data_IF_054295244389
#
_entry.id   IF_054295244389
#
_cell.length_a   1.000
_cell.length_b   1.000
_cell.length_c   1.000
_cell.angle_alpha   90.00
_cell.angle_beta   90.00
_cell.angle_gamma   90.00
#
_symmetry.space_group_name_H-M   'P 1'
#
loop_
_entity.id
_entity.type
_entity.pdbx_description
1 polymer ?
#
# COMPACT_ATOMS: atom_id res chain seq x y z
N UNK A 1 -4.90 13.60 14.06
CA UNK A 1 -5.46 11.58 14.15
C UNK A 1 -5.79 11.95 12.66
N UNK A 2 -4.62 11.91 11.73
CA UNK A 2 -4.55 12.73 10.14
C UNK A 2 -3.99 11.44 9.29
N UNK A 3 -4.53 10.25 9.28
CA UNK A 3 -4.69 9.76 7.99
C UNK A 3 -6.16 9.43 8.19
N UNK A 4 -7.01 9.80 7.16
CA UNK A 4 -8.38 9.51 7.57
C UNK A 4 -9.21 8.55 6.67
N UNK A 5 -8.65 8.22 5.64
CA UNK A 5 -9.30 7.24 4.85
C UNK A 5 -7.93 6.40 3.92
N UNK A 6 -7.99 5.05 3.71
CA UNK A 6 -6.92 4.75 2.41
C UNK A 6 -7.31 4.25 1.71
N UNK A 7 -6.79 4.37 0.55
CA UNK A 7 -7.23 4.15 -1.03
C UNK A 7 -6.14 3.09 -1.28
N UNK A 8 -6.36 2.05 -2.59
CA UNK A 8 -5.30 1.32 -3.20
C UNK A 8 -5.48 1.43 -5.01
N UNK A 9 -4.54 1.26 -5.46
CA UNK A 9 -5.01 1.48 -6.58
C UNK A 9 -3.90 1.29 -8.00
N UNK A 10 -4.29 1.17 -9.46
CA UNK A 10 -3.48 1.10 -10.21
C UNK A 10 -2.14 1.94 -10.81
N UNK A 11 -1.20 1.77 -11.16
CA UNK A 11 -0.16 3.00 -11.96
C UNK A 11 -1.34 3.98 -12.86
N UNK A 12 -1.89 3.00 -13.72
CA UNK A 12 -2.72 4.02 -14.83
C UNK A 12 -3.36 4.98 -14.32
N UNK A 13 -4.77 4.30 -13.22
CA UNK A 13 -5.40 5.43 -12.53
C UNK A 13 -4.67 6.20 -11.97
N UNK A 14 -3.82 5.78 -10.91
CA UNK A 14 -3.18 6.78 -10.31
C UNK A 14 -2.42 8.38 -10.78
N UNK A 15 -1.96 7.79 -12.39
CA UNK A 15 -1.26 8.64 -12.95
C UNK A 15 -2.44 9.62 -13.51
N UNK A 16 -3.80 9.53 -13.91
CA UNK A 16 -5.12 9.68 -14.32
C UNK A 16 -5.26 11.01 -13.43
N UNK A 17 -5.27 10.75 -11.83
CA UNK A 17 -6.08 11.50 -10.98
C UNK A 17 -5.22 13.32 -11.19
N UNK A 18 -6.01 13.72 -10.61
CA UNK A 18 -5.42 15.22 -9.98
C UNK A 18 -4.96 15.09 -8.94
N UNK A 19 -4.15 16.03 -9.19
CA UNK A 19 -3.30 15.95 -7.65
C UNK A 19 -4.11 16.60 -6.37
N UNK A 20 -3.90 15.92 -5.28
CA UNK A 20 -5.25 16.81 -3.99
C UNK A 20 -3.58 17.05 -2.94
N UNK A 21 -3.23 18.52 -2.26
CA UNK A 21 -2.63 18.78 -1.29
C UNK A 21 -3.28 18.35 -0.37
N UNK A 22 -3.71 17.42 0.11
CA UNK A 22 -4.36 16.56 1.06
C UNK A 22 -4.33 15.45 0.96
N UNK A 23 -3.70 14.72 -0.19
CA UNK A 23 -3.75 13.14 -0.62
C UNK A 23 -1.93 13.41 -0.40
N UNK A 24 -1.71 12.03 0.28
CA UNK A 24 -0.64 11.46 0.84
C UNK A 24 -0.45 10.28 -0.27
N UNK A 25 1.02 10.31 -0.78
CA UNK A 25 1.05 9.29 -1.84
C UNK A 25 2.59 8.12 -1.74
N UNK A 26 1.65 6.86 -1.70
CA UNK A 26 2.86 5.69 -1.59
C UNK A 26 2.78 5.26 -3.11
N UNK A 27 3.63 5.10 -3.80
CA UNK A 27 4.27 4.96 -5.54
C UNK A 27 4.96 3.80 -5.59
N UNK A 28 4.86 2.82 -5.60
CA UNK A 28 5.22 1.85 -6.06
C UNK A 28 5.46 1.41 -7.64
N UNK A 29 6.47 1.38 -8.25
CA UNK A 29 6.95 0.74 -9.99
C UNK A 29 7.67 -0.59 -9.93
N UNK A 30 7.99 -1.80 -10.90
CA UNK A 30 9.15 -2.28 -10.58
C UNK A 30 10.21 -1.53 -11.14
N UNK A 31 11.19 -2.33 -10.25
CA UNK A 31 13.06 -1.73 -10.96
C UNK A 31 12.83 -1.47 -12.78
N UNK A 32 12.37 -2.17 -12.93
CA UNK A 32 12.18 -1.88 -14.84
C UNK A 32 11.63 -0.87 -15.44
N UNK A 33 10.49 -0.31 -14.62
CA UNK A 33 9.80 0.67 -15.57
C UNK A 33 10.04 2.10 -15.10
N UNK A 34 9.73 3.40 -15.85
CA UNK A 34 10.41 4.35 -14.51
C UNK A 34 9.06 4.65 -13.83
N UNK A 35 9.86 5.67 -13.01
CA UNK A 35 8.71 5.96 -11.89
C UNK A 35 6.71 6.71 -12.73
N UNK A 36 6.00 6.57 -11.54
CA UNK A 36 4.59 7.01 -12.22
C UNK A 36 4.41 8.93 -12.04
N UNK A 37 4.09 8.91 -13.50
CA UNK A 37 3.84 10.47 -13.70
C UNK A 37 2.65 10.61 -12.62
N UNK A 38 3.23 10.68 -11.47
CA UNK A 38 1.95 11.71 -10.63
C UNK A 38 1.70 13.14 -10.70
N UNK A 39 0.84 13.70 -10.54
CA UNK A 39 0.34 15.04 -10.62
C UNK A 39 1.19 16.18 -9.80
N UNK A 40 1.97 17.19 -9.74
CA UNK A 40 2.73 17.99 -8.91
C UNK A 40 2.01 18.47 -8.00
N UNK A 41 0.38 18.38 -8.01
CA UNK A 41 0.33 18.71 -6.73
C UNK A 41 0.18 17.88 -5.50
N UNK A 42 0.29 16.58 -5.68
CA UNK A 42 0.61 15.59 -4.98
C UNK A 42 1.99 16.18 -4.16
N UNK A 43 1.75 16.29 -2.98
CA UNK A 43 2.67 17.15 -2.31
C UNK A 43 3.67 16.26 -1.00
N UNK A 44 3.13 14.67 -0.63
CA UNK A 44 3.75 14.00 -0.19
C UNK A 44 3.31 12.76 -0.85
N UNK A 45 5.02 12.86 -1.17
CA UNK A 45 5.29 11.51 -2.30
C UNK A 45 6.70 10.38 -1.41
N UNK A 46 6.13 9.22 -1.57
CA UNK A 46 6.79 8.14 -1.02
C UNK A 46 7.01 7.23 -2.68
N UNK A 47 8.45 7.87 -2.99
CA UNK A 47 8.75 6.75 -4.60
C UNK A 47 9.42 4.93 -3.72
N UNK A 48 8.60 4.19 -4.03
CA UNK A 48 9.57 2.95 -3.79
C UNK A 48 9.25 2.12 -5.06
N UNK A 49 10.76 1.23 -5.63
CA UNK A 49 10.52 0.27 -6.72
C UNK A 49 11.39 -1.13 -5.95
N UNK A 50 10.10 -2.40 -6.57
CA UNK A 50 10.65 -3.71 -6.15
C UNK A 50 9.69 -4.18 -6.87
N UNK A 51 9.95 -5.44 -7.36
CA UNK A 51 9.02 -6.53 -8.06
C UNK A 51 7.94 -7.22 -7.32
N UNK A 52 7.01 -7.21 -7.79
CA UNK A 52 5.81 -8.25 -7.07
C UNK A 52 6.38 -9.78 -7.13
N UNK A 53 7.20 -10.05 -6.23
CA UNK A 53 7.65 -11.28 -6.09
C UNK A 53 7.68 -11.60 -4.48
N UNK A 54 7.73 -13.23 -4.37
CA UNK A 54 8.03 -13.36 -2.89
C UNK A 54 9.47 -14.03 -2.96
N UNK A 55 10.36 -14.14 -2.11
CA UNK A 55 11.35 -14.80 -1.90
C UNK A 55 10.89 -16.44 -2.02
N UNK A 56 11.68 -17.24 -3.17
CA UNK A 56 11.37 -18.85 -3.77
C UNK A 56 11.51 -19.68 -2.04
N UNK A 57 12.72 -19.39 -1.55
CA UNK A 57 13.21 -19.61 -0.14
C UNK A 57 13.87 -18.46 1.14
N UNK A 58 13.70 -19.49 2.24
CA UNK A 58 13.61 -18.33 3.72
C UNK A 58 14.98 -18.27 3.52
N UNK A 59 15.88 -19.30 3.42
CA UNK A 59 17.29 -19.49 3.20
C UNK A 59 18.10 -19.23 2.04
N UNK A 60 17.54 -18.53 1.01
CA UNK A 60 18.50 -18.05 -0.56
C UNK A 60 18.00 -16.72 -0.40
N UNK A 61 19.49 -15.91 -0.96
CA UNK A 61 19.74 -14.37 -0.90
C UNK A 61 18.93 -14.48 -1.54
N UNK A 62 17.92 -13.09 -1.44
CA UNK A 62 16.84 -11.99 -1.98
C UNK A 62 17.57 -11.95 -2.89
N UNK A 63 16.39 -11.70 -4.06
CA UNK A 63 16.98 -11.47 -5.36
C UNK A 63 16.96 -9.97 -5.54
N UNK A 64 17.90 -9.33 -5.66
CA UNK A 64 18.32 -7.38 -6.03
C UNK A 64 16.69 -6.93 -6.66
N UNK A 65 16.66 -5.75 -5.85
CA UNK A 65 14.66 -5.47 -5.92
C UNK A 65 13.82 -6.15 -5.44
N UNK A 66 13.81 -6.88 -4.74
CA UNK A 66 12.47 -7.55 -3.89
C UNK A 66 12.46 -6.59 -2.68
N UNK A 67 11.30 -6.43 -1.93
CA UNK A 67 10.61 -5.36 -1.04
C UNK A 67 11.70 -6.25 0.11
N UNK A 68 12.30 -5.33 0.99
CA UNK A 68 12.91 -5.53 2.04
C UNK A 68 13.08 -4.37 3.51
N UNK A 69 13.65 -4.99 4.07
CA UNK A 69 13.18 -4.30 5.85
C UNK A 69 13.58 -2.65 5.29
N UNK A 70 14.37 -2.30 4.77
CA UNK A 70 14.92 -1.21 4.30
C UNK A 70 13.72 -0.27 3.77
N UNK A 71 12.93 -0.48 2.90
CA UNK A 71 11.70 -0.41 2.25
C UNK A 71 11.02 0.05 2.92
N UNK A 72 10.54 -1.52 3.80
CA UNK A 72 9.45 -1.60 4.91
C UNK A 72 10.18 -0.42 6.21
N UNK A 73 10.98 0.10 6.75
CA UNK A 73 10.55 1.05 7.68
C UNK A 73 11.13 2.33 6.96
N UNK A 74 11.12 2.76 5.49
CA UNK A 74 11.15 3.72 4.95
C UNK A 74 9.24 3.96 4.33
N UNK A 75 8.63 2.99 4.35
CA UNK A 75 6.97 3.10 4.48
C UNK A 75 6.88 3.28 6.20
N UNK A 76 6.71 2.73 6.93
CA UNK A 76 6.53 3.18 8.43
C UNK A 76 6.70 4.51 9.15
N UNK A 77 7.88 4.98 8.70
CA UNK A 77 8.77 6.25 9.04
C UNK A 77 7.37 7.33 8.00
N UNK A 78 7.46 6.94 7.08
CA UNK A 78 6.71 8.34 5.91
C UNK A 78 4.92 8.21 6.56
N UNK A 79 4.36 7.09 6.98
CA UNK A 79 3.23 6.36 7.35
C UNK A 79 2.77 7.55 8.83
N UNK A 80 4.44 7.09 9.44
CA UNK A 80 4.32 7.73 10.78
C UNK A 80 4.09 9.21 10.39
N UNK A 81 5.24 9.80 9.88
CA UNK A 81 5.39 11.36 9.74
C UNK A 81 3.43 11.94 9.39
N UNK A 82 2.71 11.08 8.18
CA UNK A 82 1.41 11.76 7.83
C UNK A 82 0.47 11.34 8.94
N UNK A 83 0.78 10.84 9.54
CA UNK A 83 -0.30 10.21 10.89
C UNK A 83 -0.27 11.10 11.86
N UNK A 84 1.39 11.99 12.33
CA UNK A 84 1.61 13.18 12.97
C UNK A 84 1.09 14.56 12.48
N UNK A 85 0.92 14.58 11.30
CA UNK A 85 0.31 15.66 10.53
C UNK A 85 -0.97 16.45 11.06
N UNK A 86 -0.56 17.86 11.55
CA UNK A 86 -1.44 18.55 12.15
C UNK A 86 -2.59 18.78 11.56
N UNK A 87 -3.12 18.05 10.46
CA UNK A 87 -4.65 18.18 9.40
C UNK A 87 -4.69 17.06 8.93
N UNK A 88 -6.14 16.87 8.54
CA UNK A 88 -6.57 15.65 8.38
C UNK A 88 -5.80 15.14 6.15
N UNK A 89 -5.15 14.14 6.12
CA UNK A 89 -4.81 13.22 4.97
C UNK A 89 -5.53 12.45 4.65
N UNK A 90 -6.02 11.99 3.31
CA UNK A 90 -6.08 10.79 2.62
C UNK A 90 -4.49 9.84 2.34
N UNK A 91 -4.86 8.73 2.20
CA UNK A 91 -3.66 7.71 1.93
C UNK A 91 -3.89 6.99 0.91
N UNK A 92 -3.57 7.19 -0.47
CA UNK A 92 -3.01 6.71 -1.50
C UNK A 92 -1.94 5.88 -1.77
N UNK A 93 -2.24 4.05 -2.24
CA UNK A 93 -1.26 3.41 -2.12
C UNK A 93 -1.19 2.99 -3.33
N UNK A 94 -0.45 3.25 -4.68
CA UNK A 94 -0.32 2.10 -6.27
C UNK A 94 0.67 1.63 -6.01
N UNK A 95 0.48 0.38 -7.03
CA UNK A 95 1.79 -0.46 -7.79
C UNK A 95 1.22 -0.07 -9.34
N UNK A 96 1.88 -1.24 -10.50
CA UNK A 96 1.61 -0.98 -11.27
C UNK A 96 -0.14 -1.66 -11.55
N UNK A 97 -0.76 -2.90 -10.85
CA UNK A 97 -1.85 -2.98 -11.48
C UNK A 97 -2.66 -2.91 -10.41
N UNK A 98 -2.51 -2.27 -8.76
CA UNK A 98 -3.35 -2.07 -8.23
C UNK A 98 -3.92 -3.46 -7.45
N UNK A 99 -3.02 -4.31 -7.19
CA UNK A 99 -3.70 -5.97 -6.68
C UNK A 99 -3.29 -6.48 -5.68
N UNK A 100 -1.53 -6.34 -5.72
CA UNK A 100 -0.78 -7.31 -4.67
C UNK A 100 0.12 -6.51 -3.90
N UNK A 101 0.95 -5.99 -4.45
CA UNK A 101 1.66 -4.89 -3.72
C UNK A 101 1.43 -3.76 -2.58
N UNK A 102 0.46 -2.87 -3.82
CA UNK A 102 -0.26 -1.51 -3.03
C UNK A 102 -1.52 -2.15 -2.16
N UNK A 103 -1.69 -3.20 -2.18
CA UNK A 103 -3.09 -4.14 -1.24
C UNK A 103 -2.05 -4.23 0.00
N UNK A 104 -1.26 -4.52 0.05
CA UNK A 104 -0.58 -5.69 1.43
C UNK A 104 -0.26 -4.12 2.28
N UNK A 105 0.67 -2.87 0.85
CA UNK A 105 1.07 -1.50 2.01
C UNK A 105 -0.51 -0.92 2.47
N UNK A 106 -1.12 -0.92 1.63
CA UNK A 106 -2.67 -0.29 2.10
C UNK A 106 -3.11 -0.77 3.20
N UNK A 107 -2.94 -2.45 3.63
CA UNK A 107 -3.67 -2.89 4.64
C UNK A 107 -2.76 -2.31 5.30
N UNK A 108 -1.51 -2.38 5.86
CA UNK A 108 -0.48 -1.78 6.31
C UNK A 108 -1.21 -0.56 7.23
N UNK A 109 -1.06 0.25 6.14
CA UNK A 109 -1.56 1.84 6.91
C UNK A 109 -3.02 1.67 7.80
N UNK A 110 -3.58 0.89 6.87
CA UNK A 110 -5.08 1.11 8.05
C UNK A 110 -4.90 0.80 8.92
N UNK A 111 -4.04 -0.46 9.22
CA UNK A 111 -3.62 -1.47 10.56
C UNK A 111 -3.08 -0.13 11.28
N UNK A 112 -1.84 0.57 11.32
CA UNK A 112 -1.12 1.43 11.63
C UNK A 112 -1.81 2.62 11.97
N UNK A 113 -2.94 3.30 11.02
CA UNK A 113 -3.87 4.18 11.13
C UNK A 113 -5.08 4.22 11.86
N UNK A 114 -5.47 3.22 12.00
CA UNK A 114 -7.12 2.88 12.52
C UNK A 114 -8.08 3.41 11.46
N UNK A 115 -7.53 4.49 10.23
CA UNK A 115 -8.58 4.76 9.02
C UNK A 115 -8.50 3.75 8.04
N UNK A 116 -10.39 3.67 7.48
CA UNK A 116 -10.55 2.45 6.85
C UNK A 116 -9.95 2.47 5.55
N UNK A 117 -10.05 1.39 4.85
CA UNK A 117 -9.49 1.06 3.47
C UNK A 117 -10.88 0.71 2.36
N UNK A 118 -10.56 1.68 1.50
CA UNK A 118 -11.61 1.32 0.50
C UNK A 118 -11.30 0.11 0.03
N UNK A 119 -12.82 -0.38 -0.34
CA UNK A 119 -12.76 -1.44 -0.95
C UNK A 119 -11.54 -2.49 -0.46
N UNK A 120 -11.55 -2.60 1.11
CA UNK A 120 -10.89 -3.59 1.69
C UNK A 120 -10.95 -5.18 1.42
N UNK A 121 -12.27 -5.46 0.88
CA UNK A 121 -12.28 -7.05 1.23
C UNK A 121 -11.63 -7.39 -0.35
N UNK A 122 -11.14 -6.62 -0.97
CA UNK A 122 -10.73 -6.99 -2.66
C UNK A 122 -8.96 -6.52 -2.52
N UNK A 123 -8.40 -6.67 -1.24
CA UNK A 123 -7.14 -6.86 -0.99
C UNK A 123 -6.63 -8.73 -0.65
N UNK A 124 -7.80 -9.64 -1.11
CA UNK A 124 -7.33 -11.16 -0.80
C UNK A 124 -5.65 -11.20 -1.65
N UNK A 125 -5.84 -10.78 -2.27
CA UNK A 125 -4.40 -11.02 -3.01
C UNK A 125 -3.02 -9.54 -2.74
N UNK A 126 -2.94 -9.61 -1.44
CA UNK A 126 -1.87 -8.98 -0.86
C UNK A 126 -0.89 -9.64 -0.60
N UNK A 127 0.26 -9.17 -1.12
CA UNK A 127 1.83 -9.71 -1.37
C UNK A 127 1.97 -10.03 0.13
N UNK A 128 1.70 -11.46 0.30
CA UNK A 128 2.36 -12.13 1.85
C UNK A 128 3.98 -11.60 2.46
N UNK A 129 4.54 -11.92 1.60
CA UNK A 129 6.14 -10.93 1.77
C UNK A 129 6.04 -9.36 2.09
N UNK A 130 5.69 -8.91 2.00
CA UNK A 130 5.26 -7.34 1.74
C UNK A 130 4.68 -7.25 2.98
N UNK A 131 3.64 -7.88 3.43
CA UNK A 131 2.86 -8.06 4.47
C UNK A 131 3.07 -8.51 6.16
N UNK A 132 4.06 -9.30 5.82
CA UNK A 132 5.37 -10.23 6.25
C UNK A 132 6.50 -8.99 7.01
N UNK A 133 7.03 -8.46 5.96
CA UNK A 133 7.81 -7.95 6.26
C UNK A 133 7.20 -6.23 6.99
N UNK A 134 6.65 -5.70 6.72
CA UNK A 134 5.86 -5.06 7.73
C UNK A 134 5.40 -5.09 9.22
N UNK A 135 4.86 -6.06 9.04
CA UNK A 135 4.01 -6.58 10.61
C UNK A 135 5.04 -6.70 11.15
N UNK A 136 6.75 -7.48 10.68
CA UNK A 136 7.45 -7.80 11.28
C UNK A 136 8.88 -6.92 12.05
N UNK A 137 8.39 -5.59 11.52
CA UNK A 137 8.59 -4.34 12.54
C UNK A 137 7.49 -3.96 13.77
N UNK A 138 6.60 -4.23 13.50
CA UNK A 138 5.70 -4.01 14.51
C UNK A 138 5.00 -5.32 14.80
N UNK A 139 5.50 -6.21 15.59
CA UNK A 139 4.41 -7.15 16.57
C UNK A 139 3.63 -7.09 17.02
N UNK A 140 3.10 -5.74 17.64
CA UNK A 140 1.78 -5.75 18.19
C UNK A 140 0.90 -5.11 17.50
N UNK A 141 1.01 -4.82 16.32
CA UNK A 141 -0.18 -4.83 14.81
C UNK A 141 -0.33 -5.86 14.34
N UNK A 142 -1.24 -6.52 13.95
CA UNK A 142 -1.88 -7.80 13.09
C UNK A 142 -2.32 -7.19 11.82
N UNK A 143 -2.20 -7.47 10.73
CA UNK A 143 -2.25 -7.07 9.46
C UNK A 143 -3.36 -8.12 8.79
N UNK A 144 -4.56 -8.02 8.99
CA UNK A 144 -5.31 -8.84 8.35
C UNK A 144 -5.58 -8.88 6.90
N UNK A 145 -5.19 -10.04 6.27
CA UNK A 145 -5.91 -9.93 4.80
C UNK A 145 -6.61 -10.97 4.59
N UNK A 146 -8.03 -10.16 3.64
CA UNK A 146 -9.32 -10.93 4.32
C UNK A 146 -8.85 -12.07 3.14
N UNK A 147 -9.98 -13.26 3.11
CA UNK A 147 -10.14 -14.22 1.93
C UNK A 147 -11.12 -13.64 0.88
N UNK A 148 -10.56 -14.66 -0.17
CA UNK A 148 -11.59 -14.65 -1.16
C UNK A 148 -13.02 -14.19 -0.96
N UNK A 149 -13.61 -15.37 -0.43
CA UNK A 149 -15.02 -15.44 0.03
C UNK A 149 -15.85 -14.25 0.29
N UNK A 150 -14.89 -13.20 1.19
CA UNK A 150 -15.21 -11.78 1.68
C UNK A 150 -15.43 -10.71 0.43
N UNK A 151 -14.75 -10.52 -0.67
CA UNK A 151 -14.76 -9.98 -1.49
C UNK A 151 -16.09 -10.57 -2.58
N UNK A 152 -16.32 -12.26 -2.60
CA UNK A 152 -17.56 -12.66 -3.08
C UNK A 152 -19.11 -12.53 -2.49
N UNK A 153 -19.20 -11.94 -1.20
CA UNK A 153 -20.00 -11.43 -0.18
C UNK A 153 -20.31 -9.96 -0.49
N UNK A 154 -19.70 -9.04 -0.40
CA UNK A 154 -19.38 -7.78 -0.74
C UNK A 154 -20.16 -7.41 -2.45
N UNK A 155 -19.79 -8.17 -3.44
CA UNK A 155 -20.30 -7.97 -4.66
C UNK A 155 -21.75 -8.52 -4.94
N UNK A 156 -22.14 -9.40 -4.12
CA UNK A 156 -22.93 -10.30 -4.07
C UNK A 156 -24.49 -8.85 -3.40
N UNK A 157 -23.93 -8.25 -2.38
CA UNK A 157 -24.76 -7.18 -1.53
C UNK A 157 -24.98 -5.95 -2.58
N UNK A 158 -23.61 -5.61 -3.16
CA UNK A 158 -23.94 -4.64 -4.04
C UNK A 158 -25.18 -4.56 -5.41
N UNK A 159 -25.09 -6.29 -5.46
CA UNK A 159 -26.26 -6.10 -6.83
C UNK A 159 -27.92 -6.35 -6.34
N UNK A 160 -28.18 -6.65 -4.50
CA UNK A 160 -29.42 -6.54 -4.11
C UNK A 160 -29.81 -5.78 -4.36
#
# INVERSE_FOLDING_TARGET
MTINHVFYTSRKLAESLQGNPYMAVISITDPTTPEARLDPLFRHVLRLSFFDAVPADEFQPTLPGLFDRTMARQIDAFVREIQAAPFALSMMVHCEYGVSRSAAVALFVEAVSGAPLEAREFTYEANPWVVDTLQALHPEISIDVPTPDAARERRNAARA
#
